data_IF_939111647195
#
_entry.id   IF_939111647195
#
_cell.length_a   1.000
_cell.length_b   1.000
_cell.length_c   1.000
_cell.angle_alpha   90.00
_cell.angle_beta   90.00
_cell.angle_gamma   90.00
#
_symmetry.space_group_name_H-M   'P 1'
#
loop_
_entity.id
_entity.type
_entity.pdbx_description
1 polymer ?
#
# COMPACT_ATOMS: atom_id res chain seq x y z
N UNK A 1 -2.75 -13.57 13.68
CA UNK A 1 -3.36 -14.79 12.78
C UNK A 1 -4.26 -14.18 12.39
N UNK A 2 -4.22 -13.91 10.81
CA UNK A 2 -5.71 -13.68 10.28
C UNK A 2 -6.73 -14.20 10.29
N UNK A 3 -8.32 -13.42 11.08
CA UNK A 3 -9.27 -14.38 11.20
C UNK A 3 -10.57 -13.83 10.54
N UNK A 4 -11.83 -14.59 10.63
CA UNK A 4 -12.77 -14.04 9.41
C UNK A 4 -12.96 -12.53 10.23
N UNK A 5 -13.28 -11.53 8.96
CA UNK A 5 -13.53 -9.69 9.52
C UNK A 5 -12.08 -9.23 9.75
N UNK A 6 -10.89 -9.93 9.95
CA UNK A 6 -9.79 -9.13 9.48
C UNK A 6 -9.54 -7.95 8.59
N UNK A 7 -9.00 -6.94 8.46
CA UNK A 7 -8.47 -6.31 7.57
C UNK A 7 -7.17 -6.86 6.90
N UNK A 8 -6.92 -6.77 5.87
CA UNK A 8 -5.55 -6.85 5.25
C UNK A 8 -4.92 -6.23 4.14
N UNK A 9 -3.80 -5.79 4.10
CA UNK A 9 -3.53 -5.14 2.48
C UNK A 9 -2.42 -5.79 1.72
N UNK A 10 -2.97 -6.48 0.59
CA UNK A 10 -2.47 -6.90 -0.34
C UNK A 10 -2.00 -6.00 -1.44
N UNK A 11 -0.33 -6.20 -2.15
CA UNK A 11 0.67 -4.78 -2.47
C UNK A 11 -0.26 -4.96 -3.78
N UNK A 12 -0.94 -5.43 -4.26
CA UNK A 12 -1.56 -4.88 -6.01
C UNK A 12 -3.51 -4.51 -5.86
N UNK A 13 -3.55 -4.99 -4.49
CA UNK A 13 -5.12 -4.82 -4.29
C UNK A 13 -5.88 -4.01 -3.54
N UNK A 14 -4.74 -3.31 -2.47
CA UNK A 14 -5.00 -2.83 -1.32
C UNK A 14 -5.67 -2.93 -0.16
N UNK A 15 -6.82 -2.67 0.65
CA UNK A 15 -7.69 -2.85 1.62
C UNK A 15 -8.45 -4.07 1.36
N UNK A 16 -8.17 -5.15 1.53
CA UNK A 16 -9.43 -6.19 1.98
C UNK A 16 -9.79 -6.39 2.88
N UNK A 17 -10.86 -7.29 2.71
CA UNK A 17 -11.28 -8.35 4.30
C UNK A 17 -11.44 -9.53 4.27
N UNK A 18 -11.09 -10.16 5.16
CA UNK A 18 -11.10 -11.81 5.08
C UNK A 18 -12.76 -12.31 5.24
N UNK A 19 -13.11 -12.92 4.04
CA UNK A 19 -14.49 -13.28 4.19
C UNK A 19 -14.53 -14.65 4.78
N UNK A 20 -13.33 -15.53 4.65
CA UNK A 20 -13.82 -17.33 5.01
C UNK A 20 -11.86 -17.22 5.27
N UNK A 21 -12.08 -18.29 6.35
CA UNK A 21 -10.81 -19.11 6.67
C UNK A 21 -11.26 -20.55 6.26
N UNK A 22 -10.18 -21.23 5.94
CA UNK A 22 -10.46 -22.59 5.82
C UNK A 22 -9.21 -23.84 5.36
N UNK A 23 -9.10 -24.99 5.68
CA UNK A 23 -8.39 -26.12 5.59
C UNK A 23 -8.81 -26.23 4.31
N UNK A 24 -7.81 -26.74 3.42
CA UNK A 24 -7.62 -27.16 1.75
C UNK A 24 -6.55 -28.79 1.76
N UNK A 25 -6.81 -29.46 1.55
CA UNK A 25 -6.02 -30.37 0.81
C UNK A 25 -5.41 -29.73 -0.55
N UNK A 26 -4.28 -29.73 -0.92
CA UNK A 26 -3.61 -29.42 -2.22
C UNK A 26 -2.33 -29.78 -2.29
N UNK A 27 -2.42 -30.77 -3.49
CA UNK A 27 -1.19 -31.54 -3.59
C UNK A 27 -0.90 -32.39 -2.41
N UNK A 28 -1.87 -33.04 -1.92
CA UNK A 28 -1.42 -34.12 -0.86
C UNK A 28 -1.39 -33.17 0.31
N UNK A 29 -1.39 -32.02 0.46
CA UNK A 29 -0.54 -30.90 1.43
C UNK A 29 -1.66 -30.09 2.30
N UNK A 30 -2.33 -30.47 3.58
CA UNK A 30 -3.30 -29.67 4.07
C UNK A 30 -3.02 -28.42 4.15
N UNK A 31 -3.14 -27.11 4.34
CA UNK A 31 -2.62 -26.43 4.37
C UNK A 31 -4.15 -25.02 4.96
N UNK A 32 -3.89 -24.34 5.31
CA UNK A 32 -5.00 -22.58 5.99
C UNK A 32 -4.73 -21.53 4.75
N UNK A 33 -5.85 -21.58 4.11
CA UNK A 33 -6.34 -20.64 3.37
C UNK A 33 -7.54 -19.42 3.79
N UNK A 34 -6.70 -18.21 3.54
CA UNK A 34 -8.22 -16.72 3.72
C UNK A 34 -8.51 -16.46 2.45
N UNK A 35 -10.04 -16.12 2.32
CA UNK A 35 -10.50 -15.39 0.85
C UNK A 35 -10.41 -14.69 1.43
N UNK A 36 -10.33 -13.51 0.59
CA UNK A 36 -10.14 -12.31 0.89
C UNK A 36 -11.23 -11.46 -0.40
N UNK A 37 -12.00 -10.26 0.14
CA UNK A 37 -12.53 -9.73 -0.71
C UNK A 37 -12.05 -8.06 -0.80
N UNK A 38 -12.04 -7.93 -2.03
CA UNK A 38 -11.30 -6.42 -2.11
C UNK A 38 -12.99 -5.35 -2.80
N UNK A 39 -13.38 -4.39 -1.67
CA UNK A 39 -14.39 -3.41 -1.98
C UNK A 39 -14.72 -2.91 -3.83
N UNK A 40 -13.54 -2.37 -4.38
CA UNK A 40 -13.14 -1.78 -5.71
C UNK A 40 -13.17 -2.56 -6.74
N UNK A 41 -13.20 -4.17 -7.00
CA UNK A 41 -12.83 -5.00 -7.79
C UNK A 41 -13.92 -6.35 -7.65
N UNK A 42 -14.60 -6.11 -7.08
CA UNK A 42 -15.71 -7.59 -6.81
C UNK A 42 -14.86 -8.61 -7.02
N UNK A 43 -13.72 -8.92 -6.63
CA UNK A 43 -12.58 -9.29 -6.82
C UNK A 43 -12.23 -10.38 -5.26
N UNK A 44 -12.23 -11.65 -5.49
CA UNK A 44 -12.04 -12.70 -4.06
C UNK A 44 -10.90 -13.02 -4.72
N UNK A 45 -9.67 -13.47 -3.96
CA UNK A 45 -8.91 -13.72 -3.76
C UNK A 45 -8.42 -14.88 -2.76
N UNK A 46 -8.10 -16.37 -3.18
CA UNK A 46 -7.55 -16.76 -2.13
C UNK A 46 -6.13 -17.45 -1.88
N UNK A 47 -5.67 -17.15 -0.72
CA UNK A 47 -4.33 -16.72 -0.26
C UNK A 47 -3.57 -17.71 1.05
N UNK A 48 -2.43 -18.98 0.72
CA UNK A 48 -2.07 -19.41 1.76
C UNK A 48 -1.46 -18.86 2.78
N UNK A 49 -2.36 -19.07 4.08
CA UNK A 49 -1.47 -18.39 5.54
C UNK A 49 -0.48 -18.80 5.52
N UNK A 50 -0.05 -20.13 5.37
CA UNK A 50 1.10 -20.94 5.83
C UNK A 50 1.96 -20.75 4.85
N UNK A 51 2.34 -20.45 3.70
CA UNK A 51 3.22 -19.52 2.99
C UNK A 51 4.31 -18.34 3.55
N UNK A 52 5.29 -18.51 3.72
CA UNK A 52 6.31 -17.48 4.24
C UNK A 52 5.95 -16.22 3.69
N UNK A 53 5.75 -16.19 2.32
CA UNK A 53 5.30 -15.38 1.08
C UNK A 53 3.88 -14.91 0.77
N UNK A 54 3.23 -15.10 2.11
CA UNK A 54 1.74 -14.89 1.65
C UNK A 54 2.12 -13.10 1.56
N UNK A 55 1.71 -12.95 0.06
CA UNK A 55 1.17 -11.70 -0.26
C UNK A 55 0.20 -10.74 0.17
N UNK A 56 -0.21 -11.11 1.76
CA UNK A 56 -0.88 -10.14 2.53
C UNK A 56 -0.14 -9.39 3.79
N UNK A 57 -0.59 -8.04 4.58
CA UNK A 57 0.24 -8.08 5.55
C UNK A 57 -1.44 -7.44 6.43
N UNK A 58 -1.33 -7.21 7.87
CA UNK A 58 -2.25 -6.13 8.46
C UNK A 58 -1.80 -4.84 8.38
N UNK A 59 -3.12 -4.49 8.86
CA UNK A 59 -2.74 -2.72 8.31
C UNK A 59 -1.77 -2.35 9.20
N UNK A 60 -1.13 -1.53 9.00
CA UNK A 60 -0.12 -0.40 9.76
C UNK A 60 -0.93 0.37 11.13
N UNK A 61 -0.20 -0.07 12.17
CA UNK A 61 -0.27 0.56 13.44
C UNK A 61 -0.45 2.41 13.28
N UNK A 62 -1.75 2.78 13.60
CA UNK A 62 -1.74 4.41 14.14
C UNK A 62 -0.16 5.06 14.17
N UNK A 63 -0.41 4.62 15.36
CA UNK A 63 1.55 5.24 15.89
C UNK A 63 2.54 5.13 15.09
N UNK A 64 2.49 4.35 14.01
CA UNK A 64 3.05 4.25 12.67
C UNK A 64 3.19 4.94 11.29
N UNK A 65 2.02 5.90 12.02
CA UNK A 65 1.58 6.92 10.41
C UNK A 65 2.48 7.59 10.37
N UNK A 66 2.39 8.45 11.72
CA UNK A 66 3.72 9.53 11.69
C UNK A 66 5.34 9.57 10.55
N UNK A 67 5.66 8.11 11.52
CA UNK A 67 6.81 7.50 10.79
C UNK A 67 6.84 7.15 9.16
N UNK A 68 6.04 7.20 8.75
CA UNK A 68 5.82 6.74 7.22
C UNK A 68 5.47 8.37 6.78
N UNK A 69 4.44 9.22 7.04
CA UNK A 69 4.62 10.57 6.40
C UNK A 69 6.09 10.77 6.51
N UNK A 70 6.91 10.97 7.60
CA UNK A 70 8.03 11.63 7.74
C UNK A 70 9.08 10.98 6.56
N UNK A 71 8.75 9.87 6.58
CA UNK A 71 9.54 8.92 5.21
C UNK A 71 9.00 9.09 3.55
N UNK A 72 7.70 10.16 3.59
CA UNK A 72 7.40 10.58 2.23
C UNK A 72 8.34 11.92 2.38
N UNK A 73 8.20 12.25 3.03
CA UNK A 73 9.03 14.23 3.33
C UNK A 73 10.16 14.45 2.42
N UNK A 74 11.27 13.00 2.87
CA UNK A 74 12.26 12.93 2.98
C UNK A 74 12.40 12.74 1.33
N UNK A 75 12.91 13.37 0.46
CA UNK A 75 13.52 12.82 -1.07
C UNK A 75 14.43 12.46 -1.06
N UNK A 76 14.91 11.32 -1.15
CA UNK A 76 16.40 11.18 -1.59
C UNK A 76 16.79 9.83 -2.11
N UNK A 77 15.44 9.86 -3.52
CA UNK A 77 15.43 8.55 -4.09
C UNK A 77 16.38 8.96 -5.62
N UNK A 78 17.31 8.24 -5.56
CA UNK A 78 18.27 8.18 -7.03
C UNK A 78 17.45 7.17 -7.71
N UNK A 79 16.77 7.63 -8.81
CA UNK A 79 15.70 6.75 -9.35
C UNK A 79 16.53 6.48 -11.03
N UNK A 80 16.45 5.38 -11.53
CA UNK A 80 17.02 5.21 -12.88
C UNK A 80 16.80 6.54 -13.66
N UNK A 81 17.75 6.46 -15.03
CA UNK A 81 17.23 7.50 -16.09
C UNK A 81 16.02 7.21 -16.82
N UNK A 82 16.17 5.79 -17.25
CA UNK A 82 15.10 4.79 -17.76
C UNK A 82 13.98 4.32 -17.62
N UNK A 83 12.59 4.72 -18.02
CA UNK A 83 11.26 4.55 -17.03
C UNK A 83 11.36 2.87 -16.95
N UNK A 84 11.57 2.20 -17.88
CA UNK A 84 11.05 0.95 -17.79
C UNK A 84 12.11 0.20 -16.53
N UNK A 85 13.05 0.68 -16.39
CA UNK A 85 13.85 0.43 -15.30
C UNK A 85 13.54 0.78 -14.36
N UNK A 86 13.07 1.85 -13.50
CA UNK A 86 12.35 2.59 -12.44
C UNK A 86 10.88 1.53 -12.20
N UNK A 87 9.96 1.32 -13.52
CA UNK A 87 8.86 0.72 -13.39
C UNK A 87 8.98 -0.44 -12.93
N UNK A 88 9.74 -1.22 -13.13
CA UNK A 88 10.60 -2.16 -12.08
C UNK A 88 10.68 -2.44 -10.98
N UNK A 89 11.87 -1.62 -10.66
CA UNK A 89 12.73 -1.07 -9.46
C UNK A 89 11.08 -0.91 -8.57
N UNK A 90 9.85 0.12 -9.26
CA UNK A 90 9.12 0.43 -8.20
C UNK A 90 7.85 -0.74 -7.61
N UNK A 91 7.88 -1.50 -8.80
CA UNK A 91 6.94 -2.83 -9.14
C UNK A 91 7.61 -3.71 -7.96
N UNK A 92 9.11 -4.14 -7.70
CA UNK A 92 9.40 -4.77 -6.77
C UNK A 92 8.90 -4.18 -5.41
N UNK A 93 9.11 -2.81 -5.06
CA UNK A 93 9.06 -2.21 -4.13
C UNK A 93 7.61 -2.32 -3.61
N UNK A 94 6.52 -2.08 -4.03
CA UNK A 94 5.07 -2.60 -4.23
C UNK A 94 4.72 -3.98 -3.87
N UNK A 95 5.47 -4.95 -4.78
CA UNK A 95 5.41 -6.22 -4.51
C UNK A 95 5.55 -6.57 -2.89
N UNK A 96 6.93 -6.30 -2.38
CA UNK A 96 7.15 -6.50 -1.31
C UNK A 96 6.14 -6.42 -0.13
N UNK A 97 4.99 -6.14 -0.21
CA UNK A 97 4.09 -5.26 1.21
C UNK A 97 4.43 -4.66 1.63
N UNK A 98 5.36 -4.05 1.69
CA UNK A 98 5.79 -2.90 3.13
C UNK A 98 5.46 -1.20 2.76
N UNK A 99 4.93 -0.88 3.75
CA UNK A 99 4.56 0.07 3.71
C UNK A 99 5.19 1.08 3.40
N UNK A 100 6.81 1.51 4.12
CA UNK A 100 7.26 1.77 3.59
C UNK A 100 8.28 2.11 2.29
N UNK A 101 8.22 1.08 1.62
CA UNK A 101 8.57 0.57 -0.05
C UNK A 101 7.64 1.35 -0.57
N UNK A 102 6.11 1.39 -0.18
CA UNK A 102 4.83 1.90 -0.64
C UNK A 102 5.41 3.05 -0.77
N UNK A 103 5.61 3.61 0.59
CA UNK A 103 5.68 5.21 0.60
C UNK A 103 6.90 5.91 -0.60
N UNK A 104 8.16 5.12 -0.62
CA UNK A 104 9.36 5.84 -1.55
C UNK A 104 8.67 5.65 -2.83
N UNK A 105 8.07 4.38 -3.01
CA UNK A 105 7.20 4.54 -4.83
C UNK A 105 5.99 6.07 -4.81
N UNK A 106 5.98 6.24 -3.75
CA UNK A 106 4.92 7.45 -4.04
C UNK A 106 5.73 8.81 -3.59
N UNK A 107 6.66 8.38 -2.87
CA UNK A 107 7.46 9.65 -2.88
C UNK A 107 8.43 10.33 -3.88
N UNK A 108 9.32 9.14 -4.56
CA UNK A 108 9.89 9.09 -5.63
C UNK A 108 9.39 9.73 -6.77
N UNK A 109 8.17 8.71 -7.22
CA UNK A 109 6.65 9.39 -8.81
C UNK A 109 6.46 10.80 -8.78
N UNK A 110 6.36 11.35 -7.37
CA UNK A 110 5.46 12.51 -7.19
C UNK A 110 6.97 13.43 -7.47
N UNK A 111 7.92 13.11 -6.74
CA UNK A 111 9.14 14.23 -6.96
C UNK A 111 9.79 14.23 -8.53
N UNK A 112 9.71 13.06 -9.40
CA UNK A 112 9.88 12.88 -10.59
C UNK A 112 8.60 13.64 -11.45
N UNK A 113 7.83 13.52 -10.79
CA UNK A 113 7.07 14.13 -11.62
C UNK A 113 6.56 15.79 -12.37
N UNK A 114 7.36 16.14 -11.00
CA UNK A 114 7.61 17.56 -10.48
C UNK A 114 8.75 17.96 -11.89
N UNK A 115 9.56 17.24 -12.23
CA UNK A 115 11.27 17.74 -12.74
C UNK A 115 10.59 17.29 -14.08
N UNK A 116 9.55 16.45 -15.03
CA UNK A 116 9.51 15.41 -16.01
C UNK A 116 8.39 14.58 -16.35
N UNK A 117 7.92 14.74 -17.37
CA UNK A 117 6.53 14.18 -17.36
C UNK A 117 6.85 12.39 -17.32
N UNK A 118 5.75 11.51 -16.70
CA UNK A 118 5.89 10.10 -16.09
C UNK A 118 5.43 9.52 -17.37
N UNK A 119 5.78 8.35 -17.48
CA UNK A 119 5.64 7.23 -18.94
C UNK A 119 3.74 7.27 -18.17
N UNK A 120 2.83 6.67 -19.25
CA UNK A 120 1.67 6.27 -18.80
C UNK A 120 1.45 5.27 -17.69
N UNK A 121 2.64 4.04 -17.29
CA UNK A 121 2.57 2.93 -16.59
C UNK A 121 3.15 3.51 -14.72
N UNK A 122 4.08 4.74 -15.34
CA UNK A 122 4.23 5.57 -14.06
C UNK A 122 3.14 6.27 -13.56
N UNK A 123 2.52 7.00 -14.42
CA UNK A 123 1.55 7.87 -13.66
C UNK A 123 0.42 6.93 -13.36
N UNK A 124 0.04 5.62 -13.87
CA UNK A 124 -0.78 4.66 -13.14
C UNK A 124 -0.02 4.46 -11.74
N UNK A 125 0.72 3.59 -11.74
CA UNK A 125 1.02 3.22 -10.72
C UNK A 125 1.43 4.08 -9.53
N UNK A 126 1.71 5.51 -10.00
CA UNK A 126 1.76 6.35 -9.19
C UNK A 126 0.15 6.70 -8.37
N UNK A 127 -0.61 6.86 -8.97
CA UNK A 127 -2.33 7.22 -8.84
C UNK A 127 -2.65 5.97 -7.95
N UNK A 128 -2.17 4.56 -8.41
CA UNK A 128 -2.69 3.53 -7.58
C UNK A 128 -2.04 3.38 -6.16
N UNK A 129 -0.37 3.70 -6.19
CA UNK A 129 0.15 3.78 -5.06
C UNK A 129 -0.32 4.43 -4.17
N UNK A 130 -0.60 5.94 -4.50
CA UNK A 130 -0.86 7.01 -3.57
C UNK A 130 -2.38 6.31 -2.94
N UNK A 131 -3.53 6.56 -3.55
CA UNK A 131 -5.00 5.49 -3.26
C UNK A 131 -4.18 4.73 -1.98
N UNK A 132 -3.88 3.37 -2.52
CA UNK A 132 -3.57 2.33 -1.05
C UNK A 132 -3.31 2.58 0.06
N UNK A 133 -2.24 4.08 -0.02
CA UNK A 133 -1.47 4.73 1.37
C UNK A 133 -2.77 5.35 2.22
N UNK A 134 -3.41 5.98 0.95
CA UNK A 134 -4.65 7.17 1.64
C UNK A 134 -5.56 5.75 1.98
N UNK A 135 -6.39 4.89 1.54
CA UNK A 135 -7.08 4.08 1.85
C UNK A 135 -7.10 3.46 3.26
N UNK A 136 -5.71 3.24 3.16
CA UNK A 136 -5.42 2.25 4.56
C UNK A 136 -5.15 3.20 5.55
N UNK A 137 -4.58 4.79 5.49
CA UNK A 137 -4.25 5.59 6.74
C UNK A 137 -5.69 5.86 6.69
N UNK A 138 -6.66 6.22 5.76
CA UNK A 138 -7.90 6.73 5.99
C UNK A 138 -9.20 5.51 7.22
N UNK A 139 -8.61 4.30 6.77
CA UNK A 139 -9.24 3.05 7.82
C UNK A 139 -8.18 2.94 9.28
N UNK A 140 -7.24 3.42 9.34
CA UNK A 140 -6.67 3.47 10.60
C UNK A 140 -6.70 4.32 11.33
N UNK A 141 -7.03 5.56 10.61
CA UNK A 141 -7.91 7.21 11.32
C UNK A 141 -8.76 7.19 12.05
N UNK A 142 -9.92 6.42 10.84
CA UNK A 142 -10.81 7.25 10.77
C UNK A 142 -11.10 8.42 10.23
N UNK A 143 -10.57 8.47 9.37
CA UNK A 143 -10.73 10.00 8.77
C UNK A 143 -11.24 9.70 7.18
N UNK A 144 -11.69 10.76 6.52
CA UNK A 144 -12.03 10.53 5.47
C UNK A 144 -11.20 10.55 4.07
N UNK A 145 -11.25 9.46 3.22
CA UNK A 145 -10.06 9.28 2.05
C UNK A 145 -9.96 10.09 1.40
N UNK A 146 -10.36 11.07 0.68
CA UNK A 146 -10.50 12.31 -0.02
C UNK A 146 -8.86 13.13 0.99
N UNK A 147 -9.57 13.49 2.04
CA UNK A 147 -8.78 14.04 3.18
C UNK A 147 -7.37 13.39 3.01
N UNK A 148 -7.39 12.36 3.45
CA UNK A 148 -6.15 11.57 3.45
C UNK A 148 -5.40 11.98 2.22
N UNK A 149 -5.80 11.27 0.86
CA UNK A 149 -5.25 11.61 -0.21
C UNK A 149 -4.66 13.18 -0.20
N UNK A 150 -5.48 14.06 0.04
CA UNK A 150 -5.16 15.24 -0.04
C UNK A 150 -3.78 15.80 1.18
N UNK A 151 -3.95 15.09 2.36
CA UNK A 151 -2.67 15.57 3.29
C UNK A 151 -1.80 14.72 2.67
N UNK A 152 -1.42 13.12 2.79
CA UNK A 152 -0.30 12.41 1.36
C UNK A 152 0.18 13.51 0.05
N UNK A 153 -0.41 13.94 -0.30
CA UNK A 153 0.10 14.64 -1.26
C UNK A 153 0.65 16.01 -1.28
N UNK A 154 0.07 16.93 -0.14
CA UNK A 154 0.93 18.09 0.97
C UNK A 154 1.97 17.39 1.12
N UNK A 155 2.29 16.23 2.23
CA UNK A 155 3.66 15.69 2.77
C UNK A 155 4.76 15.35 1.49
N UNK A 156 4.34 15.02 0.23
CA UNK A 156 4.69 14.59 -0.62
C UNK A 156 5.56 15.97 -1.24
N UNK A 157 4.69 17.20 -0.90
CA UNK A 157 5.68 18.49 -1.13
C UNK A 157 5.65 18.92 -0.84
N UNK A 158 6.19 18.90 0.76
CA UNK A 158 6.66 19.37 1.76
C UNK A 158 5.90 20.29 2.30
N UNK A 159 4.55 20.64 1.87
CA UNK A 159 4.00 21.66 2.28
C UNK A 159 3.59 21.22 4.15
N UNK A 160 3.33 22.58 4.41
CA UNK A 160 2.72 22.10 6.17
C UNK A 160 1.73 21.80 6.15
N UNK A 161 1.53 20.54 6.52
CA UNK A 161 0.49 19.19 7.25
C UNK A 161 0.07 19.31 8.21
N UNK A 162 -1.10 19.70 8.97
CA UNK A 162 -1.32 19.53 10.03
C UNK A 162 -0.97 17.89 10.49
N UNK A 163 -0.01 17.87 12.37
CA UNK A 163 0.38 17.11 12.87
C UNK A 163 -1.00 15.89 12.62
N UNK A 164 -0.75 14.62 11.69
CA UNK A 164 -1.57 13.78 12.23
C UNK A 164 -1.81 12.86 13.74
N UNK A 165 -1.78 13.59 14.86
CA UNK A 165 -1.63 12.96 15.83
C UNK A 165 -2.81 11.99 16.26
N UNK A 166 -2.84 11.37 16.20
CA UNK A 166 -3.79 10.08 16.33
C UNK A 166 -4.41 10.37 17.49
N UNK A 167 -5.10 11.12 18.28
CA UNK A 167 -5.96 11.49 19.26
C UNK A 167 -6.88 10.37 19.35
N UNK A 168 -6.45 9.30 19.69
CA UNK A 168 -7.41 8.18 20.33
C UNK A 168 -8.58 8.55 21.13
#
# INVERSE_FOLDING_TARGET
MFTVGSKVIHPLHGLGTVEKVEEKTILGQLSKFACISFQNDRLKIMVNLEQRNSMIRSLVEASEIDKVMDHLRNCEGNLPTKSSERYNINLKKIKSCDIYQLAEVVRDLTGLSRQKKLSPKEQQMLKQSRKMLSVEFSYVTSRDEEEMEAIVDATCRNEETEVLIATA
#
